data_IF_731997194216
#
_entry.id   IF_731997194216
#
_cell.length_a   1.000
_cell.length_b   1.000
_cell.length_c   1.000
_cell.angle_alpha   90.00
_cell.angle_beta   90.00
_cell.angle_gamma   90.00
#
_symmetry.space_group_name_H-M   'P 1'
#
loop_
_entity.id
_entity.type
_entity.pdbx_description
1 polymer ?
#
# COMPACT_ATOMS: atom_id res chain seq x y z
N UNK A 1 13.30 -17.20 57.01
CA UNK A 1 13.46 -16.99 55.00
C UNK A 1 12.44 -16.11 54.63
N UNK A 2 12.56 -15.93 53.49
CA UNK A 2 11.43 -15.14 52.51
C UNK A 2 10.80 -16.40 52.33
N UNK A 3 9.74 -15.89 51.32
CA UNK A 3 9.29 -17.66 50.72
C UNK A 3 9.88 -17.16 49.28
N UNK A 4 10.27 -18.04 48.87
CA UNK A 4 10.41 -18.89 47.40
C UNK A 4 9.98 -18.07 46.04
N UNK A 5 10.71 -16.68 45.57
CA UNK A 5 10.03 -16.30 44.48
C UNK A 5 9.31 -17.49 43.55
N UNK A 6 8.21 -16.80 42.69
CA UNK A 6 7.20 -17.59 42.41
C UNK A 6 7.69 -18.42 41.07
N UNK A 7 7.64 -19.08 40.61
CA UNK A 7 8.58 -19.83 39.19
C UNK A 7 8.24 -19.05 38.40
N UNK A 8 9.17 -18.92 37.31
CA UNK A 8 8.53 -18.42 35.80
C UNK A 8 7.40 -19.13 35.41
N UNK A 9 6.59 -18.66 34.65
CA UNK A 9 5.69 -19.86 33.96
C UNK A 9 7.07 -19.93 32.97
N UNK A 10 7.04 -21.11 32.64
CA UNK A 10 7.76 -21.92 31.87
C UNK A 10 7.34 -22.08 29.86
N UNK A 11 6.92 -21.32 29.34
CA UNK A 11 6.39 -20.65 27.84
C UNK A 11 6.75 -22.26 27.29
N UNK A 12 6.46 -23.23 26.79
CA UNK A 12 6.95 -24.43 26.18
C UNK A 12 6.46 -23.64 24.76
N UNK A 13 7.34 -24.16 23.46
CA UNK A 13 6.96 -24.04 22.07
C UNK A 13 7.68 -25.11 21.18
N UNK A 14 7.13 -25.31 20.72
CA UNK A 14 7.51 -26.40 19.04
C UNK A 14 7.54 -25.41 17.94
N UNK A 15 9.15 -25.80 17.10
CA UNK A 15 9.32 -25.22 15.95
C UNK A 15 8.70 -26.38 15.12
N UNK A 16 7.73 -26.44 14.25
CA UNK A 16 8.03 -27.32 12.85
C UNK A 16 8.59 -26.70 12.01
N UNK A 17 9.39 -27.45 10.89
CA UNK A 17 10.01 -27.35 9.83
C UNK A 17 9.20 -26.59 9.00
N UNK A 18 10.62 -25.96 8.28
CA UNK A 18 10.14 -24.83 7.21
C UNK A 18 9.65 -25.70 5.69
N UNK A 19 8.25 -25.31 5.36
CA UNK A 19 7.61 -26.27 4.90
C UNK A 19 7.32 -25.13 3.47
N UNK A 20 6.77 -26.21 2.27
CA UNK A 20 6.86 -25.44 0.93
C UNK A 20 5.73 -25.66 0.16
N UNK A 21 5.05 -25.21 -0.79
CA UNK A 21 5.21 -23.82 -1.11
C UNK A 21 4.36 -22.83 -0.08
N UNK A 22 4.74 -21.68 0.09
CA UNK A 22 4.09 -20.62 1.35
C UNK A 22 2.39 -20.62 1.39
N UNK A 23 1.83 -20.81 -0.15
CA UNK A 23 0.22 -21.12 -0.06
C UNK A 23 -0.68 -20.28 -0.29
N UNK A 24 -0.06 -19.22 -1.03
CA UNK A 24 -0.89 -17.45 -1.38
C UNK A 24 -1.41 -17.89 -2.12
N UNK A 25 -1.08 -18.70 -3.42
CA UNK A 25 -1.91 -18.74 -4.70
C UNK A 25 -2.19 -20.48 -4.26
N UNK A 26 -3.01 -20.66 -5.96
CA UNK A 26 -3.66 -22.10 -6.12
C UNK A 26 -2.12 -22.65 -6.80
N UNK A 27 -1.41 -23.15 -5.43
CA UNK A 27 -0.34 -24.35 -6.03
C UNK A 27 -0.72 -25.94 -6.11
N UNK A 28 -0.63 -26.40 -7.42
CA UNK A 28 -0.73 -27.60 -7.76
C UNK A 28 -0.07 -29.20 -6.87
N UNK A 29 1.05 -28.39 -5.99
CA UNK A 29 1.93 -28.99 -4.88
C UNK A 29 1.18 -29.19 -3.52
N UNK A 30 1.17 -29.83 -2.87
CA UNK A 30 0.83 -30.46 -1.37
C UNK A 30 2.07 -29.73 -0.57
N UNK A 31 1.30 -28.99 0.77
CA UNK A 31 2.29 -28.60 1.48
C UNK A 31 3.34 -29.74 2.06
N UNK A 32 4.74 -29.60 1.93
CA UNK A 32 5.58 -30.61 2.27
C UNK A 32 6.86 -30.17 2.54
N UNK A 33 8.00 -30.66 3.07
CA UNK A 33 9.31 -30.38 3.49
C UNK A 33 10.22 -30.63 2.27
N UNK A 34 10.98 -29.04 2.02
CA UNK A 34 11.92 -29.24 1.21
C UNK A 34 13.00 -30.19 1.15
N UNK A 35 12.66 -30.69 -0.31
CA UNK A 35 13.92 -31.67 -1.02
C UNK A 35 15.41 -31.32 -1.14
N UNK A 36 16.56 -32.02 -1.13
CA UNK A 36 17.92 -31.50 -1.73
C UNK A 36 17.16 -31.50 -3.42
N UNK A 37 16.18 -31.77 -3.90
CA UNK A 37 15.99 -31.61 -5.76
C UNK A 37 15.83 -30.50 -5.57
N UNK A 38 15.05 -29.23 -4.66
CA UNK A 38 14.26 -28.11 -4.66
C UNK A 38 15.55 -27.17 -4.56
N UNK A 39 16.86 -27.48 -4.24
CA UNK A 39 17.96 -26.29 -4.94
C UNK A 39 17.75 -25.14 -3.16
N UNK A 40 17.84 -23.90 -4.03
CA UNK A 40 17.88 -23.09 -2.88
C UNK A 40 16.91 -22.95 -1.88
N UNK A 41 16.03 -23.71 -2.42
CA UNK A 41 14.71 -23.34 -1.63
C UNK A 41 15.37 -23.74 0.10
N UNK A 42 15.75 -25.33 -0.17
CA UNK A 42 15.85 -26.26 0.75
C UNK A 42 17.29 -25.74 1.50
N UNK A 43 18.55 -25.36 0.94
CA UNK A 43 19.22 -24.43 1.42
C UNK A 43 18.85 -23.61 2.33
N UNK A 44 17.81 -22.85 1.93
CA UNK A 44 17.58 -21.83 2.70
C UNK A 44 16.57 -22.11 3.72
N UNK A 45 15.69 -22.82 3.69
CA UNK A 45 14.87 -23.72 4.56
C UNK A 45 15.74 -24.25 5.79
N UNK A 46 17.04 -25.02 5.36
CA UNK A 46 17.92 -25.89 6.85
C UNK A 46 18.45 -24.16 7.61
N UNK A 47 18.69 -23.18 6.68
CA UNK A 47 19.44 -22.14 7.70
C UNK A 47 18.15 -21.44 8.54
N UNK A 48 16.85 -21.25 7.79
CA UNK A 48 15.64 -20.85 8.70
C UNK A 48 15.08 -21.47 10.07
N UNK A 49 15.33 -22.60 9.62
CA UNK A 49 14.73 -23.73 10.82
C UNK A 49 16.15 -24.07 11.76
N UNK A 50 17.54 -24.13 11.46
CA UNK A 50 18.05 -23.71 12.44
C UNK A 50 17.81 -21.96 13.44
N UNK A 51 17.81 -20.74 12.54
CA UNK A 51 17.52 -20.30 13.02
C UNK A 51 16.77 -19.68 14.03
N UNK A 52 15.20 -20.18 13.43
CA UNK A 52 14.15 -19.81 14.36
C UNK A 52 14.25 -20.91 15.94
N UNK A 53 14.65 -22.12 15.90
CA UNK A 53 14.96 -22.83 17.06
C UNK A 53 15.67 -22.40 17.93
N UNK A 54 16.86 -21.17 17.27
CA UNK A 54 17.60 -20.77 18.43
C UNK A 54 16.85 -19.51 18.96
N UNK A 55 17.02 -18.66 17.89
CA UNK A 55 15.74 -17.61 18.15
C UNK A 55 14.48 -17.61 19.21
N UNK A 56 14.24 -18.44 19.04
CA UNK A 56 12.91 -18.80 20.49
C UNK A 56 13.82 -18.95 21.39
N UNK A 57 14.46 -19.66 21.53
CA UNK A 57 15.03 -19.65 22.97
C UNK A 57 15.95 -18.78 23.99
N UNK A 58 16.46 -17.75 22.87
CA UNK A 58 16.53 -15.95 22.92
C UNK A 58 15.04 -15.27 23.13
N UNK A 59 14.18 -15.78 22.98
CA UNK A 59 12.63 -15.07 22.92
C UNK A 59 12.26 -15.69 24.29
N UNK A 60 13.00 -16.37 25.26
CA UNK A 60 12.60 -16.84 26.54
C UNK A 60 11.90 -18.20 26.64
N UNK A 61 11.73 -18.74 25.41
CA UNK A 61 10.95 -19.90 25.46
C UNK A 61 11.71 -21.27 25.65
N UNK A 62 10.96 -22.41 26.09
CA UNK A 62 11.44 -23.42 26.22
C UNK A 62 11.26 -24.44 25.06
N UNK A 63 12.22 -24.92 23.94
CA UNK A 63 11.83 -25.05 22.66
C UNK A 63 11.87 -26.72 23.36
N UNK A 64 10.35 -27.61 23.05
CA UNK A 64 10.11 -28.80 22.87
C UNK A 64 10.91 -29.52 21.92
N UNK A 65 12.38 -30.22 21.68
CA UNK A 65 12.96 -30.90 21.14
C UNK A 65 12.00 -32.63 20.93
N UNK A 66 11.23 -32.75 21.78
CA UNK A 66 10.59 -34.22 21.90
C UNK A 66 9.22 -34.37 20.20
N UNK A 67 8.90 -32.84 19.60
CA UNK A 67 8.25 -33.19 18.62
C UNK A 67 8.77 -32.87 17.80
N UNK A 68 8.92 -33.63 16.29
CA UNK A 68 9.31 -33.54 15.48
C UNK A 68 8.61 -32.59 14.41
N UNK A 69 7.39 -32.40 14.79
CA UNK A 69 6.68 -31.58 13.58
C UNK A 69 5.88 -32.52 12.79
N UNK A 70 4.81 -32.08 11.87
CA UNK A 70 3.81 -32.73 11.43
C UNK A 70 4.31 -33.97 10.58
N UNK A 71 3.79 -34.98 11.12
CA UNK A 71 3.12 -36.41 9.99
C UNK A 71 3.16 -35.68 8.76
N UNK A 72 3.48 -36.78 7.53
CA UNK A 72 3.22 -36.28 6.00
C UNK A 72 1.24 -36.41 6.04
N UNK A 73 1.05 -35.01 5.30
CA UNK A 73 -0.30 -35.05 5.15
C UNK A 73 -0.63 -34.12 6.05
N UNK A 74 -0.55 -33.72 7.71
CA UNK A 74 -0.80 -33.12 8.49
C UNK A 74 0.04 -32.00 8.56
N UNK A 75 0.51 -31.10 7.68
CA UNK A 75 1.01 -30.04 7.67
C UNK A 75 0.20 -28.53 7.67
N UNK A 76 -1.05 -28.68 7.79
CA UNK A 76 -2.20 -27.99 7.66
C UNK A 76 -2.25 -27.13 8.84
N UNK A 77 -2.46 -25.61 8.55
CA UNK A 77 -3.02 -24.50 9.41
C UNK A 77 -3.35 -24.87 10.39
N UNK A 78 -4.34 -25.83 10.16
CA UNK A 78 -5.73 -26.24 11.31
C UNK A 78 -4.55 -27.26 11.92
N UNK A 79 -4.16 -28.01 11.43
CA UNK A 79 -3.05 -29.06 12.84
C UNK A 79 -2.40 -28.20 13.48
N UNK A 80 -1.63 -27.54 12.85
CA UNK A 80 -1.23 -26.27 14.15
C UNK A 80 -1.75 -26.02 15.16
N UNK A 81 -2.82 -25.59 14.80
CA UNK A 81 -4.30 -25.54 15.63
C UNK A 81 -4.41 -26.55 16.79
N UNK A 82 -4.68 -27.51 15.97
CA UNK A 82 -4.96 -28.88 16.94
C UNK A 82 -3.55 -29.40 17.60
N UNK A 83 -2.50 -29.21 16.99
CA UNK A 83 -1.49 -29.14 17.96
C UNK A 83 -0.87 -27.93 18.72
N UNK A 84 -1.55 -27.09 19.17
CA UNK A 84 -1.28 -26.04 19.94
C UNK A 84 -2.68 -26.05 21.56
N UNK A 85 -3.62 -27.00 21.10
CA UNK A 85 -3.97 -27.18 22.19
C UNK A 85 -3.88 -28.25 23.07
N UNK A 86 -2.57 -29.26 22.64
CA UNK A 86 -2.08 -30.48 23.00
C UNK A 86 -0.98 -30.05 24.09
N UNK A 87 -1.14 -30.32 25.20
CA UNK A 87 0.02 -30.42 26.15
C UNK A 87 1.67 -30.93 25.59
N UNK A 88 2.13 -30.68 26.08
CA UNK A 88 3.51 -31.13 25.54
C UNK A 88 3.89 -32.35 26.91
N UNK A 89 4.78 -32.83 25.66
CA UNK A 89 4.84 -34.41 26.93
C UNK A 89 5.53 -34.01 28.39
N UNK A 90 6.03 -33.25 28.50
CA UNK A 90 6.68 -33.14 30.14
C UNK A 90 5.33 -32.64 30.90
N UNK A 91 4.36 -32.50 31.12
CA UNK A 91 3.73 -32.70 32.05
C UNK A 91 3.06 -31.46 32.98
N UNK A 92 2.69 -30.47 32.24
CA UNK A 92 1.52 -29.53 32.59
C UNK A 92 0.64 -30.14 31.87
N UNK A 93 -0.61 -30.86 32.92
CA UNK A 93 -1.66 -31.16 32.31
C UNK A 93 -2.46 -30.21 31.65
N UNK A 94 -2.60 -28.81 32.04
CA UNK A 94 -3.56 -27.57 31.83
C UNK A 94 -2.68 -26.55 30.61
N UNK A 95 -1.35 -26.84 30.48
CA UNK A 95 -0.79 -25.82 29.29
C UNK A 95 -0.36 -26.27 28.13
N UNK A 96 -1.63 -25.60 27.16
CA UNK A 96 -1.07 -25.93 25.61
C UNK A 96 0.42 -25.42 25.15
N UNK A 97 0.64 -25.65 23.86
CA UNK A 97 2.04 -25.18 23.28
C UNK A 97 1.89 -24.30 22.54
N UNK A 98 2.51 -23.25 22.49
CA UNK A 98 3.00 -22.55 21.01
C UNK A 98 3.49 -23.42 20.01
N UNK A 99 3.02 -22.96 18.59
CA UNK A 99 3.66 -23.78 17.58
C UNK A 99 3.78 -22.90 16.42
N UNK A 100 5.14 -22.82 15.82
CA UNK A 100 5.77 -21.84 14.77
C UNK A 100 5.95 -22.99 13.57
N UNK A 101 5.77 -22.22 12.36
CA UNK A 101 5.86 -22.82 11.64
C UNK A 101 6.41 -21.97 10.73
N UNK A 102 7.46 -21.65 9.92
CA UNK A 102 7.88 -20.98 8.55
C UNK A 102 7.06 -22.00 7.12
N UNK A 103 7.31 -21.05 6.01
CA UNK A 103 6.67 -21.54 4.99
C UNK A 103 7.90 -20.68 3.93
N UNK A 104 8.41 -21.21 2.76
CA UNK A 104 9.52 -20.44 1.93
C UNK A 104 8.64 -21.04 0.41
N UNK A 105 9.09 -19.94 -0.22
CA UNK A 105 7.96 -19.96 -1.74
C UNK A 105 9.43 -19.64 -2.70
N UNK A 106 9.74 -20.20 -4.04
CA UNK A 106 10.18 -19.18 -4.50
C UNK A 106 9.57 -17.91 -5.19
N UNK A 107 9.75 -16.69 -5.44
CA UNK A 107 9.16 -15.57 -5.93
C UNK A 107 9.89 -15.59 -7.17
N UNK A 108 10.68 -15.90 -8.24
CA UNK A 108 11.76 -15.81 -9.39
C UNK A 108 12.92 -14.85 -8.48
N UNK A 109 13.90 -15.57 -9.78
CA UNK A 109 15.45 -15.31 -9.35
C UNK A 109 16.10 -15.95 -7.88
N UNK A 110 16.86 -15.44 -6.93
CA UNK A 110 17.29 -15.61 -5.78
C UNK A 110 15.80 -14.49 -4.53
N UNK A 111 14.87 -14.30 -4.86
CA UNK A 111 13.51 -13.88 -4.09
C UNK A 111 12.80 -15.01 -3.88
N UNK A 112 12.48 -14.90 -2.41
CA UNK A 112 11.81 -15.97 -1.64
C UNK A 112 10.37 -15.19 -0.98
N UNK A 113 9.56 -15.82 -1.29
CA UNK A 113 8.07 -15.25 -0.17
C UNK A 113 8.20 -16.51 1.05
N UNK A 114 8.42 -15.50 2.41
CA UNK A 114 8.42 -15.73 3.18
C UNK A 114 7.39 -15.69 4.44
N UNK A 115 6.96 -16.34 4.31
CA UNK A 115 5.88 -16.85 5.93
C UNK A 115 6.21 -17.66 7.43
N UNK A 116 5.72 -16.42 8.21
CA UNK A 116 5.85 -17.22 9.93
C UNK A 116 4.13 -17.33 9.88
N UNK A 117 4.06 -18.53 10.48
CA UNK A 117 2.61 -18.71 11.12
C UNK A 117 3.17 -19.48 12.38
N UNK A 118 2.36 -18.49 13.29
CA UNK A 118 2.45 -18.80 14.78
C UNK A 118 0.68 -19.27 15.45
N UNK A 119 0.91 -20.39 16.13
CA UNK A 119 -0.39 -20.55 17.01
C UNK A 119 -0.05 -20.17 18.10
N UNK A 120 -0.99 -19.30 19.07
CA UNK A 120 -0.40 -19.75 20.62
C UNK A 120 -0.86 -21.10 21.45
N UNK A 121 -0.42 -21.36 22.97
CA UNK A 121 -0.91 -22.52 23.27
C UNK A 121 -2.17 -21.93 23.46
N UNK A 122 -2.89 -23.00 23.52
CA UNK A 122 -4.74 -23.38 24.10
C UNK A 122 -5.47 -22.57 22.90
N UNK A 123 -4.69 -21.88 21.94
CA UNK A 123 -5.90 -20.40 20.90
C UNK A 123 -5.93 -21.56 19.59
N UNK A 124 -7.30 -20.67 19.37
CA UNK A 124 -7.64 -21.45 18.10
C UNK A 124 -7.65 -20.02 16.59
N UNK A 125 -6.97 -19.52 17.15
CA UNK A 125 -6.31 -18.58 16.12
C UNK A 125 -4.70 -18.31 15.72
N UNK A 126 -4.45 -18.42 14.11
CA UNK A 126 -3.31 -18.15 13.41
C UNK A 126 -3.24 -16.77 13.21
N UNK A 127 -1.99 -17.15 13.70
CA UNK A 127 -1.17 -15.34 13.38
C UNK A 127 -0.19 -15.38 12.47
N UNK A 128 -0.38 -14.99 11.38
CA UNK A 128 0.72 -14.80 10.08
C UNK A 128 1.52 -13.93 9.79
N UNK A 129 2.76 -13.63 9.40
CA UNK A 129 3.06 -12.60 8.56
C UNK A 129 4.26 -13.06 7.42
N UNK A 130 3.49 -12.37 6.26
CA UNK A 130 4.03 -12.56 5.34
C UNK A 130 5.30 -11.10 4.99
N UNK A 131 6.19 -11.58 3.97
CA UNK A 131 7.57 -10.60 3.64
C UNK A 131 7.97 -11.76 2.25
N UNK A 132 8.16 -10.36 1.34
CA UNK A 132 9.33 -11.20 0.58
C UNK A 132 10.80 -10.50 -0.04
N UNK A 133 11.55 -12.00 0.43
CA UNK A 133 12.57 -11.23 1.04
C UNK A 133 14.18 -11.65 0.14
N UNK A 134 15.18 -11.42 0.27
CA UNK A 134 15.75 -11.99 -0.98
C UNK A 134 17.04 -12.81 -0.08
N UNK A 135 17.19 -13.97 -1.16
CA UNK A 135 17.90 -15.58 -0.72
C UNK A 135 19.05 -15.08 0.32
N UNK A 136 19.75 -14.44 0.76
CA UNK A 136 21.06 -13.70 1.83
C UNK A 136 20.43 -13.72 3.01
N UNK A 137 18.88 -13.21 2.70
CA UNK A 137 18.63 -12.37 3.74
C UNK A 137 17.72 -12.81 4.38
N UNK A 138 16.81 -13.97 4.03
CA UNK A 138 15.78 -14.91 4.63
C UNK A 138 15.97 -15.32 6.25
N UNK A 139 16.99 -15.99 6.22
CA UNK A 139 17.18 -16.01 8.09
C UNK A 139 17.25 -15.07 9.31
N UNK A 140 18.04 -13.91 8.39
CA UNK A 140 17.42 -12.86 9.54
C UNK A 140 16.12 -12.12 9.65
N UNK A 141 15.70 -11.72 8.27
CA UNK A 141 14.06 -11.28 8.05
C UNK A 141 13.27 -12.61 8.89
N UNK A 142 13.24 -13.71 8.80
CA UNK A 142 12.52 -14.88 8.99
C UNK A 142 12.70 -14.42 10.70
N UNK A 143 13.76 -14.32 11.69
CA UNK A 143 13.96 -13.81 12.90
C UNK A 143 13.09 -12.23 13.03
N UNK A 144 13.08 -11.41 11.91
CA UNK A 144 12.43 -10.34 12.60
C UNK A 144 10.85 -11.04 12.91
N UNK A 145 10.55 -11.20 11.71
CA UNK A 145 9.14 -11.82 11.75
C UNK A 145 8.47 -12.90 12.77
N UNK A 146 9.11 -13.73 13.55
CA UNK A 146 9.42 -14.53 14.40
C UNK A 146 8.92 -13.73 15.60
N UNK A 147 9.79 -12.62 15.89
CA UNK A 147 9.98 -11.51 16.59
C UNK A 147 8.76 -11.23 16.75
N UNK A 148 8.09 -10.21 15.75
CA UNK A 148 7.09 -9.29 15.19
C UNK A 148 5.82 -10.55 15.80
N UNK A 149 5.68 -11.61 15.41
CA UNK A 149 4.46 -12.40 15.56
C UNK A 149 4.38 -12.62 17.03
N UNK A 150 5.53 -13.11 17.92
CA UNK A 150 5.51 -13.86 19.24
C UNK A 150 5.64 -12.08 19.98
N UNK A 151 6.01 -11.45 19.68
CA UNK A 151 5.84 -10.14 20.63
C UNK A 151 4.38 -9.54 20.85
N UNK A 152 3.16 -9.43 19.69
CA UNK A 152 2.55 -8.83 19.49
C UNK A 152 1.47 -10.06 20.53
N UNK A 153 1.61 -11.11 20.83
CA UNK A 153 1.20 -12.41 21.64
C UNK A 153 1.34 -12.14 22.81
N UNK A 154 2.09 -11.42 23.21
CA UNK A 154 2.60 -11.29 24.83
C UNK A 154 2.05 -9.96 25.00
N UNK A 155 1.16 -9.18 24.26
CA UNK A 155 0.53 -8.24 24.76
C UNK A 155 -0.73 -8.53 25.07
N UNK A 156 -1.56 -9.38 24.69
CA UNK A 156 -3.23 -9.89 25.10
C UNK A 156 -2.91 -11.32 25.79
N UNK A 157 -2.63 -11.02 27.48
CA UNK A 157 -2.22 -12.35 28.27
C UNK A 157 -3.40 -13.10 28.43
N UNK A 158 -3.29 -14.14 28.81
CA UNK A 158 -3.48 -15.73 28.71
C UNK A 158 -5.14 -15.75 29.82
N UNK A 159 -5.81 -14.37 29.92
CA UNK A 159 -6.94 -14.64 30.71
C UNK A 159 -7.94 -13.82 29.69
N UNK A 160 -7.88 -13.84 28.07
CA UNK A 160 -8.63 -13.47 27.51
C UNK A 160 -9.67 -14.57 27.27
N UNK A 161 -10.60 -14.41 28.16
CA UNK A 161 -12.21 -15.12 28.17
C UNK A 161 -12.53 -15.42 26.67
N UNK A 162 -13.03 -16.41 25.81
CA UNK A 162 -13.40 -16.07 24.47
C UNK A 162 -14.27 -14.79 24.47
N UNK A 163 -14.27 -14.35 23.78
CA UNK A 163 -15.14 -13.23 23.10
C UNK A 163 -16.92 -13.47 22.64
N UNK A 164 -17.14 -13.37 23.89
CA UNK A 164 -19.02 -13.78 23.86
C UNK A 164 -19.04 -12.70 22.68
N UNK A 165 -19.51 -13.55 21.52
CA UNK A 165 -20.69 -12.55 21.33
C UNK A 165 -21.47 -11.53 22.11
N UNK A 166 -20.89 -10.39 22.46
CA UNK A 166 -21.86 -9.60 23.13
C UNK A 166 -21.71 -8.40 22.32
N UNK A 167 -23.07 -8.14 21.34
CA UNK A 167 -23.23 -6.74 21.13
C UNK A 167 -22.11 -5.96 21.33
N UNK A 168 -21.97 -5.54 22.98
CA UNK A 168 -21.13 -4.54 23.17
C UNK A 168 -19.79 -4.60 23.80
N UNK A 169 -19.09 -5.59 23.39
CA UNK A 169 -17.48 -5.05 23.43
C UNK A 169 -17.12 -4.20 23.17
N UNK A 170 -16.13 -3.49 23.92
CA UNK A 170 -15.41 -2.10 23.15
C UNK A 170 -14.58 -2.53 22.14
N UNK A 171 -14.47 -2.32 21.02
CA UNK A 171 -13.41 -2.24 19.84
C UNK A 171 -12.13 -2.61 20.25
N UNK A 172 -11.42 -3.49 19.90
CA UNK A 172 -9.91 -3.58 20.15
C UNK A 172 -9.36 -2.19 20.17
N UNK A 173 -8.57 -1.87 21.00
CA UNK A 173 -7.66 -0.72 21.21
C UNK A 173 -6.82 -0.47 19.81
N UNK A 174 -7.59 0.43 18.81
CA UNK A 174 -7.12 0.74 17.15
C UNK A 174 -5.54 0.74 17.08
N UNK A 175 -5.20 -0.18 16.39
CA UNK A 175 -3.70 -0.13 15.61
C UNK A 175 -3.21 1.60 15.79
N UNK A 176 -2.19 1.86 16.28
CA UNK A 176 -1.90 3.21 16.48
C UNK A 176 -1.90 3.87 15.17
N UNK A 177 -2.38 5.01 15.11
CA UNK A 177 -2.83 5.48 13.45
C UNK A 177 -1.33 5.25 12.68
N UNK A 178 -1.50 4.55 11.62
CA UNK A 178 -0.70 4.20 10.50
C UNK A 178 0.20 5.64 9.93
N UNK A 179 -1.16 6.26 9.98
CA UNK A 179 -0.89 7.85 8.68
C UNK A 179 -0.42 8.92 10.14
N UNK A 180 -0.23 8.76 11.33
CA UNK A 180 0.46 9.20 11.87
C UNK A 180 1.54 10.23 11.56
N UNK A 181 2.33 9.64 11.42
CA UNK A 181 3.89 9.87 11.19
C UNK A 181 3.61 10.90 9.55
N UNK A 182 2.94 10.28 8.75
CA UNK A 182 2.65 10.88 7.32
C UNK A 182 1.89 12.58 7.52
N UNK A 183 1.12 12.62 8.19
CA UNK A 183 0.32 13.42 8.75
C UNK A 183 0.86 14.38 9.68
N UNK A 184 2.00 13.94 10.75
CA UNK A 184 2.64 15.13 11.12
C UNK A 184 3.91 15.67 10.65
N UNK A 185 4.40 14.82 9.27
CA UNK A 185 5.40 15.34 8.38
C UNK A 185 4.53 16.33 7.56
N UNK A 186 3.54 16.30 7.04
CA UNK A 186 2.75 16.73 5.94
C UNK A 186 2.31 18.30 6.23
N UNK A 187 1.72 18.44 8.16
CA UNK A 187 1.69 19.49 9.27
C UNK A 187 2.88 20.03 9.05
N UNK A 188 3.60 19.92 9.67
CA UNK A 188 5.04 20.20 9.40
C UNK A 188 5.32 21.04 8.95
N UNK A 189 5.38 20.59 7.73
CA UNK A 189 6.14 21.27 6.38
C UNK A 189 4.92 22.14 5.99
N UNK A 190 3.47 22.03 5.92
CA UNK A 190 2.39 23.22 6.00
C UNK A 190 2.38 24.02 7.09
N UNK A 191 2.62 23.98 8.49
CA UNK A 191 2.92 25.15 9.50
C UNK A 191 3.86 25.89 8.78
N UNK A 192 5.18 25.03 8.64
CA UNK A 192 6.24 26.00 8.38
C UNK A 192 6.55 26.65 6.96
N UNK A 193 5.47 26.16 6.10
CA UNK A 193 4.85 27.25 4.49
C UNK A 193 4.13 28.21 5.09
N UNK A 194 3.26 28.12 6.21
CA UNK A 194 2.64 29.24 6.49
C UNK A 194 3.29 29.94 7.26
N UNK A 195 4.20 29.81 8.24
CA UNK A 195 4.58 30.87 8.92
C UNK A 195 5.67 31.44 8.13
N UNK A 196 6.32 31.01 7.16
CA UNK A 196 6.98 31.43 6.41
C UNK A 196 6.39 32.82 4.91
N UNK A 197 5.02 31.96 4.62
CA UNK A 197 4.03 33.11 4.00
C UNK A 197 3.67 34.22 4.68
N UNK A 198 3.88 34.15 5.79
CA UNK A 198 3.13 34.99 7.47
C UNK A 198 4.46 36.05 7.29
N UNK A 199 5.77 35.99 7.47
CA UNK A 199 6.27 36.71 7.24
C UNK A 199 6.41 37.09 5.68
N UNK A 200 6.28 36.57 4.78
CA UNK A 200 6.55 37.36 3.73
C UNK A 200 5.69 38.76 3.60
N UNK A 201 4.62 38.26 3.86
CA UNK A 201 3.19 38.95 3.79
C UNK A 201 3.49 40.27 4.65
N UNK A 202 3.93 39.84 5.92
CA UNK A 202 4.43 41.14 6.49
C UNK A 202 5.28 41.80 6.26
N UNK A 203 5.94 41.71 4.84
CA UNK A 203 7.03 42.66 4.17
C UNK A 203 8.22 42.79 5.06
N UNK A 204 8.69 41.74 6.16
CA UNK A 204 10.11 41.32 6.66
C UNK A 204 10.53 40.35 5.64
N UNK A 205 12.23 40.89 5.17
CA UNK A 205 12.82 39.93 5.35
C UNK A 205 14.14 39.48 6.18
N UNK A 206 13.83 39.24 7.25
CA UNK A 206 14.83 39.42 7.87
C UNK A 206 15.10 37.71 8.52
N UNK A 207 16.20 37.50 8.51
CA UNK A 207 16.47 35.87 8.50
C UNK A 207 16.42 35.72 10.57
N UNK A 208 16.60 36.64 11.00
CA UNK A 208 16.66 36.29 12.24
C UNK A 208 15.63 35.97 12.98
N UNK A 209 14.01 36.70 12.07
CA UNK A 209 12.82 36.25 12.71
C UNK A 209 12.40 35.17 11.81
N UNK A 210 13.25 34.98 10.36
CA UNK A 210 12.64 33.85 9.70
C UNK A 210 12.45 32.27 10.52
N UNK A 211 13.75 31.95 10.82
CA UNK A 211 14.16 30.87 11.28
C UNK A 211 13.55 30.70 13.36
N UNK A 212 13.09 31.71 13.54
CA UNK A 212 12.24 31.39 14.95
C UNK A 212 10.42 30.49 14.41
N UNK A 213 10.09 31.17 13.38
CA UNK A 213 9.16 31.74 12.96
C UNK A 213 9.28 30.39 12.06
N UNK A 214 9.65 29.72 10.81
CA UNK A 214 9.61 28.29 10.73
C UNK A 214 9.89 27.19 12.24
N UNK A 215 10.43 27.21 12.72
CA UNK A 215 10.23 26.53 13.67
C UNK A 215 9.09 26.40 14.59
N UNK A 216 8.50 27.65 14.91
CA UNK A 216 7.23 27.97 15.57
C UNK A 216 6.23 26.94 14.47
N UNK A 217 6.09 27.39 13.47
CA UNK A 217 5.04 27.12 12.39
C UNK A 217 4.98 25.30 12.43
N UNK A 218 6.57 24.92 12.23
CA UNK A 218 6.37 23.57 12.31
C UNK A 218 5.75 22.76 13.55
N UNK A 219 6.01 23.39 14.46
CA UNK A 219 6.20 23.25 15.49
C UNK A 219 4.61 22.97 16.02
N UNK A 220 3.92 23.52 15.88
CA UNK A 220 2.37 24.39 15.71
C UNK A 220 1.97 22.83 14.95
N UNK A 221 2.33 23.01 13.55
CA UNK A 221 1.88 21.88 12.62
C UNK A 221 1.70 20.58 13.03
N UNK A 222 3.43 20.09 13.75
CA UNK A 222 3.39 18.82 14.45
C UNK A 222 2.65 18.38 15.48
N UNK A 223 2.24 19.57 16.73
CA UNK A 223 1.67 19.26 17.43
C UNK A 223 0.22 19.17 17.04
N UNK A 224 -0.63 20.01 15.85
CA UNK A 224 -1.82 19.82 15.55
C UNK A 224 -2.10 18.58 14.84
N UNK A 225 -1.23 18.04 14.34
CA UNK A 225 -1.43 16.46 13.48
C UNK A 225 -1.31 15.46 14.49
N UNK A 226 -0.69 15.95 15.63
CA UNK A 226 -0.36 14.68 16.93
C UNK A 226 -1.30 14.88 17.78
N UNK A 227 -2.34 15.83 18.00
CA UNK A 227 -3.69 15.87 18.43
C UNK A 227 -4.39 15.39 17.76
N UNK A 228 -4.28 15.48 16.36
CA UNK A 228 -5.97 15.22 15.39
C UNK A 228 -5.69 13.11 15.52
N UNK A 229 -4.12 13.27 15.38
CA UNK A 229 -4.33 11.75 15.81
C UNK A 229 -4.08 10.83 16.81
N UNK A 230 -4.49 11.69 17.82
CA UNK A 230 -5.13 11.35 19.05
C UNK A 230 -6.21 10.89 18.93
N UNK A 231 -6.92 11.62 18.88
CA UNK A 231 -8.72 12.16 18.85
C UNK A 231 -8.95 11.14 17.58
N UNK A 232 -8.45 10.94 16.37
CA UNK A 232 -8.93 10.58 15.11
C UNK A 232 -8.15 9.28 14.77
N UNK A 233 -8.83 8.25 14.23
CA UNK A 233 -8.27 7.16 14.09
C UNK A 233 -7.58 7.15 12.05
N UNK A 234 -6.30 8.11 12.50
CA UNK A 234 -5.91 8.74 10.57
C UNK A 234 -5.10 7.31 10.09
N UNK A 235 -5.77 7.05 9.05
CA UNK A 235 -5.03 5.74 8.12
C UNK A 235 -4.03 6.49 7.51
N UNK A 236 -2.98 5.53 6.48
CA UNK A 236 -2.07 6.37 5.77
C UNK A 236 -2.97 7.23 4.48
N UNK A 237 -3.91 6.50 4.02
CA UNK A 237 -4.92 7.26 2.94
C UNK A 237 -5.62 7.98 3.37
N UNK A 238 -5.95 8.57 4.76
CA UNK A 238 -6.48 10.14 5.28
C UNK A 238 -5.71 11.09 4.85
N UNK A 239 -4.17 10.27 6.00
CA UNK A 239 -3.04 11.50 5.50
C UNK A 239 -2.70 12.09 4.27
N UNK A 240 -2.69 11.14 3.34
CA UNK A 240 -2.25 11.38 2.40
C UNK A 240 -3.37 12.30 1.69
N UNK A 241 -4.53 12.24 1.77
CA UNK A 241 -5.59 13.23 0.93
C UNK A 241 -5.78 14.31 1.79
N UNK A 242 -5.77 14.47 3.77
CA UNK A 242 -5.45 15.52 3.84
C UNK A 242 -4.03 16.74 3.50
N UNK A 243 -3.31 16.14 2.97
CA UNK A 243 -1.91 16.27 2.45
C UNK A 243 -2.31 17.08 0.75
N UNK A 244 -3.35 16.20 0.33
CA UNK A 244 -3.86 16.63 -0.85
C UNK A 244 -4.55 17.77 -1.12
N UNK A 245 -5.36 18.03 -0.10
CA UNK A 245 -6.24 19.07 0.54
C UNK A 245 -5.15 20.22 0.28
N UNK A 246 -4.40 20.31 1.73
CA UNK A 246 -3.34 21.41 2.00
C UNK A 246 -2.58 21.87 0.87
N UNK A 247 -2.10 21.13 0.62
CA UNK A 247 -0.60 21.63 -0.39
C UNK A 247 -1.41 22.09 -1.94
N UNK A 248 -2.10 21.20 -2.72
CA UNK A 248 -3.05 21.59 -3.81
C UNK A 248 -3.99 23.00 -3.81
N UNK A 249 -4.43 22.72 -2.84
CA UNK A 249 -5.07 24.59 -2.45
C UNK A 249 -4.14 25.56 -1.92
N UNK A 250 -3.02 25.27 -1.50
CA UNK A 250 -2.13 25.90 -1.61
C UNK A 250 -1.45 26.24 -2.91
N UNK A 251 -0.97 25.51 -3.85
CA UNK A 251 -0.60 25.26 -5.34
C UNK A 251 -1.63 26.30 -6.14
N UNK A 252 -2.90 26.09 -6.19
CA UNK A 252 -4.12 26.81 -6.16
C UNK A 252 -4.37 28.53 -6.14
N UNK A 253 -4.00 28.20 -4.97
CA UNK A 253 -4.37 30.13 -3.88
C UNK A 253 -2.94 30.52 -4.85
N UNK A 254 -1.57 30.20 -4.81
CA UNK A 254 -1.17 31.16 -5.16
C UNK A 254 -0.71 31.48 -6.67
N UNK A 255 -0.89 30.22 -7.18
CA UNK A 255 -0.86 30.40 -8.48
C UNK A 255 -2.47 31.21 -9.19
N UNK A 256 -3.27 31.19 -8.27
CA UNK A 256 -4.40 32.15 -8.68
C UNK A 256 -4.02 33.39 -8.95
N UNK A 257 -3.67 33.79 -7.71
CA UNK A 257 -3.16 34.97 -6.79
C UNK A 257 -2.08 35.70 -8.05
N UNK A 258 -0.99 34.54 -8.79
CA UNK A 258 -0.07 35.13 -9.62
C UNK A 258 -0.92 35.40 -11.11
N UNK A 259 -1.45 34.87 -11.19
CA UNK A 259 -2.70 34.74 -12.44
C UNK A 259 -3.55 36.48 -12.80
N UNK A 260 -4.01 36.73 -11.08
CA UNK A 260 -4.80 38.28 -10.64
C UNK A 260 -4.12 39.48 -10.50
N UNK A 261 -2.02 38.81 -10.62
CA UNK A 261 -1.64 40.00 -10.54
C UNK A 261 -1.31 40.65 -9.04
N UNK A 262 -1.66 40.16 -8.11
CA UNK A 262 -2.09 40.72 -6.99
C UNK A 262 -0.81 41.39 -6.05
N UNK A 263 -0.83 42.60 -5.92
CA UNK A 263 0.21 43.30 -5.56
C UNK A 263 -0.32 43.82 -4.11
N UNK A 264 0.74 43.45 -3.08
CA UNK A 264 2.29 43.56 -3.50
C UNK A 264 2.60 42.12 -3.63
N UNK A 265 3.89 41.47 -4.57
CA UNK A 265 4.06 40.66 -4.67
C UNK A 265 4.28 39.36 -3.35
N UNK A 266 4.42 40.24 -2.18
CA UNK A 266 4.25 39.28 -1.26
C UNK A 266 3.10 38.61 -0.63
N UNK A 267 1.72 39.69 -0.68
CA UNK A 267 0.36 39.10 -0.55
C UNK A 267 0.23 37.73 -1.25
N UNK A 268 0.65 37.74 -2.55
CA UNK A 268 0.65 35.76 -3.46
C UNK A 268 1.06 35.00 -1.98
N UNK A 269 1.59 34.93 -0.97
CA UNK A 269 1.67 33.92 -0.27
C UNK A 269 0.50 33.75 0.68
N UNK A 270 -0.10 34.80 1.12
CA UNK A 270 -0.51 34.18 2.17
C UNK A 270 -2.46 33.91 1.00
N UNK A 271 -2.40 34.41 -0.43
CA UNK A 271 -3.16 33.83 -1.37
C UNK A 271 -2.67 31.71 -0.69
N UNK A 272 -1.61 31.71 -1.00
CA UNK A 272 -1.37 30.19 -0.72
C UNK A 272 -2.08 29.73 0.58
N UNK A 273 -1.66 30.50 1.48
CA UNK A 273 -1.93 29.80 2.40
C UNK A 273 -3.63 29.68 2.62
N UNK A 274 -4.07 31.18 2.31
CA UNK A 274 -5.65 30.70 2.48
C UNK A 274 -6.63 29.45 1.60
N UNK A 275 -5.60 29.33 0.22
CA UNK A 275 -6.48 28.40 -0.14
C UNK A 275 -5.76 26.94 -0.12
N UNK A 276 -4.56 26.80 1.11
CA UNK A 276 -4.24 25.52 1.37
C UNK A 276 -5.17 25.33 2.41
N UNK A 277 -5.98 26.36 3.44
CA UNK A 277 -6.52 25.93 4.41
C UNK A 277 -8.11 25.60 4.07
N UNK A 278 -8.20 26.75 2.88
CA UNK A 278 -9.64 26.30 2.06
C UNK A 278 -9.64 24.88 1.98
N UNK A 279 -8.92 23.99 1.46
CA UNK A 279 -8.45 22.87 0.78
C UNK A 279 -8.56 21.77 1.76
N UNK A 280 -7.56 22.26 2.99
CA UNK A 280 -7.80 21.23 4.12
C UNK A 280 -8.98 21.16 4.84
N UNK A 281 -9.77 22.19 4.81
CA UNK A 281 -11.29 22.58 5.16
C UNK A 281 -12.40 21.56 4.51
N UNK A 282 -11.70 21.23 3.11
CA UNK A 282 -13.10 20.52 2.76
C UNK A 282 -12.38 19.22 2.77
N UNK A 283 -10.84 18.84 2.56
CA UNK A 283 -10.25 17.45 3.04
C UNK A 283 -10.84 17.22 4.50
N UNK A 284 -10.94 17.89 5.56
CA UNK A 284 -11.37 17.29 6.35
C UNK A 284 -13.06 16.91 6.49
N UNK A 285 -13.72 18.13 5.70
CA UNK A 285 -15.05 17.71 5.74
C UNK A 285 -15.58 16.26 5.34
N UNK A 286 -14.83 16.39 3.78
CA UNK A 286 -14.98 14.97 3.22
C UNK A 286 -14.66 13.56 3.56
N UNK A 287 -13.22 13.60 5.25
CA UNK A 287 -13.24 12.84 5.92
C UNK A 287 -14.33 12.90 6.98
N UNK A 288 -15.07 13.86 7.52
CA UNK A 288 -16.00 13.81 8.59
C UNK A 288 -17.10 12.58 7.64
N UNK A 289 -17.53 12.24 6.65
CA UNK A 289 -18.50 11.37 5.58
C UNK A 289 -17.75 10.29 5.71
N UNK A 290 -16.77 10.11 5.64
CA UNK A 290 -15.43 8.69 5.70
C UNK A 290 -14.80 8.26 5.49
N UNK A 291 -13.71 7.82 5.87
CA UNK A 291 -12.61 7.35 6.17
C UNK A 291 -12.02 7.01 4.56
N UNK A 292 -10.76 7.85 3.81
CA UNK A 292 -10.20 7.73 2.87
C UNK A 292 -9.37 6.60 2.85
N UNK A 293 -9.39 5.26 1.40
CA UNK A 293 -7.94 4.54 1.15
C UNK A 293 -7.04 5.22 0.42
N UNK A 294 -5.60 4.61 0.35
CA UNK A 294 -5.10 5.28 -0.67
C UNK A 294 -5.32 5.60 -1.82
N UNK A 295 -6.06 4.71 -2.62
CA UNK A 295 -6.44 5.13 -3.73
C UNK A 295 -7.49 6.22 -3.95
N UNK A 296 -7.54 6.45 -2.99
CA UNK A 296 -8.86 7.82 -2.88
C UNK A 296 -8.29 9.06 -2.60
N UNK A 297 -6.91 9.30 -2.20
CA UNK A 297 -6.07 9.78 -1.76
C UNK A 297 -5.07 10.23 -3.03
N UNK A 298 -4.53 9.42 -3.73
CA UNK A 298 -3.86 9.33 -5.10
C UNK A 298 -4.88 9.33 -6.47
N UNK A 299 -5.95 9.51 -6.31
CA UNK A 299 -7.15 9.62 -7.27
C UNK A 299 -7.24 11.29 -6.80
N UNK A 300 -7.13 11.89 -5.69
CA UNK A 300 -7.21 12.86 -5.12
C UNK A 300 -5.68 14.07 -5.29
N UNK A 301 -4.70 13.81 -5.49
CA UNK A 301 -3.80 14.19 -5.87
C UNK A 301 -3.65 13.87 -7.57
N UNK A 302 -3.88 12.95 -8.39
CA UNK A 302 -4.01 12.79 -9.91
C UNK A 302 -4.73 13.77 -10.33
N UNK A 303 -5.97 13.69 -9.37
CA UNK A 303 -6.86 15.47 -10.24
C UNK A 303 -6.88 16.46 -10.06
N UNK A 304 -5.75 16.64 -8.80
CA UNK A 304 -5.40 18.26 -9.02
C UNK A 304 -4.51 18.67 -9.87
N UNK A 305 -3.31 17.63 -10.31
CA UNK A 305 -2.33 17.67 -10.53
C UNK A 305 -2.81 17.79 -12.22
N UNK A 306 -3.17 16.86 -12.58
CA UNK A 306 -4.04 16.93 -14.26
C UNK A 306 -4.98 18.02 -13.89
N UNK A 307 -5.77 18.51 -13.24
CA UNK A 307 -6.32 19.81 -12.97
C UNK A 307 -5.07 20.88 -13.49
N UNK A 308 -4.66 20.94 -12.91
CA UNK A 308 -3.47 21.93 -12.93
C UNK A 308 -2.73 22.27 -14.38
N UNK A 309 -2.73 20.84 -15.23
CA UNK A 309 -2.59 21.28 -16.63
C UNK A 309 -2.85 21.34 -17.37
N UNK A 310 -4.42 20.25 -17.21
CA UNK A 310 -5.47 21.50 -17.83
C UNK A 310 -6.06 22.95 -18.26
N UNK A 311 -5.82 23.07 -17.18
CA UNK A 311 -6.13 24.34 -16.57
C UNK A 311 -4.95 25.44 -17.05
N UNK A 312 -3.57 24.95 -17.43
CA UNK A 312 -2.87 25.73 -18.00
C UNK A 312 -2.88 25.41 -19.21
N UNK A 313 -3.23 24.73 -20.34
CA UNK A 313 -3.62 24.05 -21.09
C UNK A 313 -4.80 25.13 -21.73
N UNK A 314 -6.04 25.20 -20.67
CA UNK A 314 -6.90 25.87 -21.28
C UNK A 314 -7.17 27.44 -21.14
N UNK A 315 -5.77 28.09 -20.51
CA UNK A 315 -5.72 29.57 -20.29
C UNK A 315 -4.52 29.85 -21.55
N UNK A 316 -3.79 28.61 -21.60
CA UNK A 316 -2.53 28.70 -23.36
C UNK A 316 -3.96 28.91 -24.52
N UNK A 317 -5.19 27.89 -24.48
CA UNK A 317 -6.02 28.15 -25.20
C UNK A 317 -6.91 29.18 -25.83
N UNK A 318 -7.41 29.66 -24.49
CA UNK A 318 -8.03 30.96 -24.11
C UNK A 318 -7.33 32.05 -25.09
N UNK A 319 -5.91 32.09 -24.96
CA UNK A 319 -5.18 33.57 -24.77
C UNK A 319 -5.09 33.19 -26.92
N UNK A 320 -4.85 31.55 -27.22
CA UNK A 320 -4.11 31.50 -28.48
C UNK A 320 -2.66 31.66 -28.46
N UNK A 321 -1.92 31.57 -27.22
CA UNK A 321 -0.33 32.00 -27.00
C UNK A 321 0.07 31.02 -26.67
N UNK A 322 1.64 31.06 -26.97
CA UNK A 322 2.63 29.81 -26.00
C UNK A 322 3.72 30.51 -25.54
N UNK A 323 3.84 31.76 -25.83
CA UNK A 323 5.01 32.76 -25.05
C UNK A 323 4.82 33.55 -23.85
N UNK A 324 3.43 33.06 -23.28
CA UNK A 324 2.64 33.65 -22.04
C UNK A 324 2.96 32.30 -20.52
N UNK A 325 3.72 32.52 -19.59
CA UNK A 325 3.79 31.53 -18.97
C UNK A 325 2.35 31.62 -17.63
N UNK A 326 1.48 30.63 -18.09
CA UNK A 326 -0.12 30.44 -17.38
C UNK A 326 -0.11 30.38 -15.87
N UNK A 327 -0.42 31.40 -15.48
CA UNK A 327 -0.61 31.04 -14.07
C UNK A 327 -2.23 31.30 -14.02
N UNK A 328 -3.11 31.50 -13.39
CA UNK A 328 -4.67 31.54 -13.31
C UNK A 328 -5.05 29.75 -13.58
N UNK A 329 -4.69 30.05 -15.14
CA UNK A 329 -5.86 28.60 -15.61
C UNK A 329 -5.28 27.35 -14.64
N UNK A 330 -3.83 27.23 -14.31
CA UNK A 330 -3.38 26.01 -13.51
C UNK A 330 -3.79 26.10 -11.91
N UNK A 331 -3.85 27.64 -11.40
CA UNK A 331 -4.55 27.61 -10.02
C UNK A 331 -6.37 26.78 -10.11
N UNK A 332 -6.91 27.69 -10.94
CA UNK A 332 -8.32 27.21 -11.08
C UNK A 332 -8.30 25.56 -11.08
N UNK A 333 -7.77 25.53 -12.93
CA UNK A 333 -7.75 23.85 -13.00
C UNK A 333 -7.21 22.62 -11.62
N UNK A 334 -6.37 23.01 -11.00
CA UNK A 334 -5.84 22.52 -9.84
C UNK A 334 -7.20 22.63 -8.17
N UNK A 335 -8.02 23.52 -8.14
CA UNK A 335 -8.67 23.69 -7.50
C UNK A 335 -10.20 22.94 -7.74
N UNK A 336 -10.46 22.82 -9.28
CA UNK A 336 -11.78 22.31 -9.80
C UNK A 336 -11.07 20.54 -9.71
N UNK A 337 -10.10 20.59 -9.93
CA UNK A 337 -9.51 19.17 -9.87
C UNK A 337 -9.61 18.58 -8.79
N UNK A 338 -9.00 19.20 -7.60
CA UNK A 338 -9.03 18.62 -6.53
C UNK A 338 -10.06 18.79 -5.94
N UNK A 339 -11.36 19.26 -5.91
CA UNK A 339 -12.70 19.12 -5.73
C UNK A 339 -13.24 17.99 -6.09
N UNK A 340 -13.18 18.41 -7.63
CA UNK A 340 -13.57 16.89 -8.38
C UNK A 340 -13.02 15.71 -8.26
N UNK A 341 -12.33 15.90 -8.35
CA UNK A 341 -11.25 14.28 -8.10
C UNK A 341 -11.43 13.42 -6.64
N UNK A 342 -11.49 14.49 -5.42
CA UNK A 342 -12.06 14.27 -3.58
C UNK A 342 -13.37 13.78 -3.80
N UNK A 343 -14.26 13.94 -4.54
CA UNK A 343 -15.81 14.14 -4.50
C UNK A 343 -15.67 12.94 -5.48
N UNK A 344 -15.03 12.67 -6.38
CA UNK A 344 -15.33 11.31 -6.67
C UNK A 344 -14.63 9.91 -6.31
N UNK A 345 -13.54 10.17 -5.69
CA UNK A 345 -12.85 9.04 -4.80
C UNK A 345 -14.28 9.43 -3.43
N UNK A 346 -15.09 10.04 -3.30
CA UNK A 346 -16.39 9.57 -2.35
C UNK A 346 -17.03 8.44 -2.98
N UNK A 347 -17.12 8.55 -4.57
CA UNK A 347 -18.02 7.93 -4.99
C UNK A 347 -17.59 6.38 -5.93
N UNK A 348 -15.97 6.22 -6.03
CA UNK A 348 -15.79 5.02 -6.51
C UNK A 348 -14.47 4.76 -5.68
N UNK A 349 -14.10 3.38 -5.53
CA UNK A 349 -13.05 2.90 -5.26
C UNK A 349 -12.33 2.56 -6.34
N UNK A 350 -11.43 2.98 -6.35
CA UNK A 350 -10.03 2.36 -7.13
C UNK A 350 -8.93 2.05 -6.83
N UNK A 351 -8.02 1.39 -6.92
CA UNK A 351 -7.01 1.21 -6.45
C UNK A 351 -5.43 2.10 -6.80
N UNK A 352 -4.76 2.40 -5.64
CA UNK A 352 -3.67 3.41 -6.12
C UNK A 352 -2.72 3.29 -7.36
N UNK A 353 -2.83 1.37 -8.06
CA UNK A 353 -1.96 1.45 -9.12
C UNK A 353 -2.95 1.72 -10.35
N UNK A 354 -4.17 1.58 -10.54
CA UNK A 354 -5.27 1.97 -11.46
C UNK A 354 -5.10 3.44 -11.80
N UNK A 355 -5.64 4.39 -10.77
CA UNK A 355 -5.24 5.55 -10.51
C UNK A 355 -3.96 5.98 -11.50
N UNK A 356 -2.47 5.48 -11.01
CA UNK A 356 -1.57 5.78 -11.73
C UNK A 356 -1.16 5.30 -13.29
N UNK A 357 -1.96 4.09 -13.74
CA UNK A 357 -2.29 4.06 -14.93
C UNK A 357 -2.71 4.94 -15.99
N UNK A 358 -4.17 5.33 -15.51
CA UNK A 358 -4.96 6.38 -15.70
C UNK A 358 -4.04 7.64 -16.07
N UNK A 359 -3.05 7.84 -15.12
CA UNK A 359 -2.62 9.32 -15.08
C UNK A 359 -1.56 8.91 -16.65
N UNK A 360 -0.73 7.86 -16.34
CA UNK A 360 0.47 7.35 -17.50
C UNK A 360 -0.51 7.69 -18.95
N UNK A 361 -1.14 6.80 -18.94
CA UNK A 361 -2.48 6.82 -20.32
C UNK A 361 -3.03 8.11 -20.64
N UNK A 362 -3.31 9.16 -19.57
CA UNK A 362 -3.53 10.63 -19.97
C UNK A 362 -2.04 11.21 -20.50
N UNK A 363 -1.05 10.99 -19.76
CA UNK A 363 0.19 11.47 -20.11
C UNK A 363 0.56 11.27 -21.55
N UNK A 364 0.74 9.93 -21.67
CA UNK A 364 1.35 9.06 -22.94
C UNK A 364 0.00 9.97 -24.33
N UNK A 365 -1.43 10.19 -23.51
CA UNK A 365 -2.17 10.37 -24.86
C UNK A 365 -2.00 11.72 -25.27
N UNK A 366 -1.23 12.64 -24.20
CA UNK A 366 -1.57 14.31 -24.00
C UNK A 366 0.43 13.95 -24.77
N UNK A 367 1.09 13.41 -25.12
CA UNK A 367 1.94 13.51 -26.12
C UNK A 367 1.96 12.84 -27.44
N UNK A 368 1.11 12.11 -27.23
CA UNK A 368 0.40 11.71 -28.44
C UNK A 368 -0.15 12.98 -29.42
N UNK A 369 -0.92 13.33 -28.71
CA UNK A 369 -1.74 14.33 -29.41
C UNK A 369 -0.95 15.90 -29.51
N UNK A 370 -0.10 16.10 -28.73
CA UNK A 370 1.14 17.03 -28.73
C UNK A 370 1.91 16.94 -29.95
N UNK A 371 2.21 15.86 -30.03
CA UNK A 371 2.90 15.31 -31.39
C UNK A 371 2.27 15.48 -32.80
N UNK A 372 1.26 15.23 -32.82
CA UNK A 372 0.27 14.90 -34.24
C UNK A 372 -0.31 16.49 -34.05
N UNK A 373 -0.29 17.71 -33.58
CA UNK A 373 -0.56 18.84 -32.85
C UNK A 373 0.39 19.89 -33.94
N UNK A 374 2.12 19.07 -33.34
CA UNK A 374 3.34 19.60 -33.59
C UNK A 374 3.46 20.46 -34.80
N UNK A 375 3.10 19.86 -35.89
CA UNK A 375 2.97 20.97 -37.45
C UNK A 375 2.34 21.66 -37.68
N UNK A 376 1.12 21.95 -36.71
CA UNK A 376 0.44 23.43 -36.77
C UNK A 376 1.30 24.27 -36.25
N UNK A 377 2.15 24.25 -35.72
CA UNK A 377 3.06 25.51 -35.04
C UNK A 377 4.21 25.86 -35.36
N UNK A 378 4.50 24.62 -36.53
CA UNK A 378 5.75 24.78 -36.99
C UNK A 378 6.60 25.50 -37.98
N UNK A 379 5.57 26.43 -38.91
CA UNK A 379 5.45 27.54 -39.77
C UNK A 379 5.51 28.81 -39.15
N UNK A 380 3.69 29.23 -39.05
CA UNK A 380 4.01 30.59 -38.56
C UNK A 380 2.72 30.58 -37.18
N UNK A 381 3.18 30.93 -36.35
CA UNK A 381 2.56 30.76 -34.89
C UNK A 381 1.51 31.88 -35.07
N UNK A 382 0.35 31.22 -35.57
CA UNK A 382 -1.06 32.05 -35.32
C UNK A 382 -2.11 31.72 -34.41
N UNK A 383 -2.98 32.19 -33.60
CA UNK A 383 -3.58 31.54 -32.25
C UNK A 383 -4.32 30.46 -32.73
N UNK A 384 -4.85 30.54 -33.76
CA UNK A 384 -5.40 29.12 -34.53
C UNK A 384 -5.06 27.96 -34.80
N UNK A 385 -3.63 27.81 -35.16
CA UNK A 385 -2.53 26.71 -35.18
C UNK A 385 -2.33 26.79 -33.54
N UNK A 386 -2.09 27.85 -32.50
CA UNK A 386 -1.65 27.07 -31.40
C UNK A 386 -2.92 26.64 -30.72
N UNK A 387 -4.23 27.34 -30.65
CA UNK A 387 -5.27 26.53 -30.33
C UNK A 387 -5.64 24.96 -30.92
N UNK A 388 -5.21 24.77 -32.19
CA UNK A 388 -5.61 23.42 -33.00
C UNK A 388 -4.64 22.55 -32.10
N UNK A 389 -3.22 23.04 -31.69
CA UNK A 389 -2.21 22.34 -31.00
C UNK A 389 -2.87 21.96 -29.73
N UNK A 390 -2.92 22.78 -29.03
CA UNK A 390 -3.41 22.64 -27.65
C UNK A 390 -4.71 21.50 -27.30
N UNK A 391 -5.48 22.21 -28.46
CA UNK A 391 -6.83 21.64 -29.06
C UNK A 391 -6.65 19.58 -28.88
N UNK A 392 -5.69 19.21 -29.63
CA UNK A 392 -4.94 17.79 -29.66
C UNK A 392 -4.57 17.50 -28.84
N UNK A 393 -3.49 18.20 -27.89
CA UNK A 393 -3.01 17.42 -26.26
C UNK A 393 -4.33 17.61 -26.05
N UNK A 394 -4.99 18.38 -25.66
CA UNK A 394 -6.16 17.75 -24.65
C UNK A 394 -6.69 16.88 -24.83
N UNK A 395 -7.28 16.68 -26.12
CA UNK A 395 -8.32 15.70 -26.58
C UNK A 395 -7.49 14.29 -26.43
N UNK A 396 -6.16 14.40 -27.04
CA UNK A 396 -5.30 13.16 -26.39
C UNK A 396 -5.13 12.36 -25.02
N UNK A 397 -4.56 13.49 -24.54
CA UNK A 397 -5.24 13.14 -22.76
C UNK A 397 -6.29 12.72 -22.54
N UNK A 398 -7.28 13.38 -22.85
CA UNK A 398 -8.80 12.63 -22.43
C UNK A 398 -9.01 11.41 -23.10
N UNK A 399 -8.47 10.93 -24.07
CA UNK A 399 -8.75 9.61 -24.63
C UNK A 399 -7.46 8.79 -24.06
N UNK A 400 -6.52 8.95 -24.50
CA UNK A 400 -5.86 8.33 -23.43
C UNK A 400 -5.86 7.58 -22.02
N UNK A 401 -6.45 8.92 -20.75
CA UNK A 401 -7.18 8.49 -19.48
C UNK A 401 -7.88 7.58 -19.72
N UNK A 402 -9.28 8.13 -20.87
CA UNK A 402 -10.76 6.77 -21.36
C UNK A 402 -10.00 5.70 -21.13
N UNK A 403 -8.89 5.37 -22.34
CA UNK A 403 -8.42 4.20 -22.65
C UNK A 403 -8.07 3.53 -21.54
N UNK A 404 -7.16 4.04 -20.72
CA UNK A 404 -6.50 3.48 -19.69
C UNK A 404 -7.32 3.25 -18.42
N UNK A 405 -8.48 3.63 -18.60
CA UNK A 405 -9.50 3.85 -17.47
C UNK A 405 -10.10 2.20 -18.60
N UNK A 406 -10.71 2.30 -19.47
CA UNK A 406 -11.21 0.81 -20.10
C UNK A 406 -10.55 -0.13 -20.07
N UNK A 407 -9.42 -0.01 -20.23
CA UNK A 407 -8.33 -1.71 -20.18
C UNK A 407 -8.38 -2.19 -19.19
N UNK A 408 -8.07 -0.83 -17.59
CA UNK A 408 -7.96 -1.46 -16.63
C UNK A 408 -8.68 -1.89 -15.42
N UNK A 409 -10.07 -1.50 -16.45
CA UNK A 409 -11.44 -1.90 -15.49
C UNK A 409 -11.46 -3.43 -15.85
N UNK A 410 -11.33 -3.79 -14.03
CA UNK A 410 -11.75 -5.54 -13.96
C UNK A 410 -12.98 -5.52 -14.75
N UNK A 411 -12.24 -6.38 -15.56
CA UNK A 411 -13.78 -7.81 -16.17
C UNK A 411 -13.84 -7.69 -15.09
N UNK A 412 -15.38 -7.72 -14.46
CA UNK A 412 -16.10 -8.36 -12.97
C UNK A 412 -15.80 -10.13 -13.55
N UNK A 413 -15.06 -10.87 -13.17
CA UNK A 413 -15.40 -12.17 -12.83
C UNK A 413 -16.77 -12.40 -12.60
N UNK A 414 -17.09 -13.18 -14.06
CA UNK A 414 -18.54 -13.45 -13.44
C UNK A 414 -18.48 -14.35 -12.38
N UNK A 415 -19.25 -13.92 -11.39
CA UNK A 415 -19.50 -14.51 -10.19
C UNK A 415 -19.41 -16.18 -10.92
N UNK A 416 -18.58 -17.44 -10.83
CA UNK A 416 -18.45 -18.43 -10.89
C UNK A 416 -19.88 -19.09 -10.77
N UNK A 417 -20.85 -19.56 -11.57
CA UNK A 417 -22.09 -19.77 -11.54
C UNK A 417 -21.80 -21.37 -12.13
N UNK A 418 -21.78 -22.16 -10.80
CA UNK A 418 -21.81 -23.62 -11.10
C UNK A 418 -21.16 -24.24 -12.45
N UNK A 419 -20.11 -25.34 -11.88
CA UNK A 419 -19.22 -26.48 -12.76
C UNK A 419 -19.55 -26.31 -14.08
N UNK A 420 -18.66 -25.64 -15.03
CA UNK A 420 -18.52 -25.73 -16.28
C UNK A 420 -17.62 -26.42 -16.78
N UNK A 421 -18.25 -27.23 -17.68
CA UNK A 421 -16.92 -28.40 -18.14
C UNK A 421 -15.99 -27.86 -18.97
N UNK A 422 -14.37 -28.05 -18.82
CA UNK A 422 -13.73 -27.18 -19.28
C UNK A 422 -12.93 -28.15 -20.23
N UNK A 423 -13.35 -28.20 -21.23
CA UNK A 423 -12.44 -28.83 -22.62
C UNK A 423 -11.62 -27.60 -23.24
N UNK A 424 -10.34 -27.83 -23.47
CA UNK A 424 -9.68 -27.04 -24.15
C UNK A 424 -9.09 -28.03 -25.52
N UNK A 425 -8.86 -27.89 -27.04
CA UNK A 425 -8.48 -28.16 -27.39
C UNK A 425 -7.36 -28.24 -27.47
N UNK A 426 -6.28 -29.13 -28.05
CA UNK A 426 -4.73 -29.21 -28.18
C UNK A 426 -4.30 -29.62 -29.59
N UNK A 427 -3.11 -29.15 -29.99
CA UNK A 427 -2.53 -29.19 -31.05
C UNK A 427 -1.37 -29.65 -31.21
N UNK A 428 -0.38 -30.69 -31.94
CA UNK A 428 1.04 -30.67 -31.76
C UNK A 428 1.40 -31.67 -32.08
N UNK A 429 2.91 -32.02 -32.25
CA UNK A 429 3.76 -32.80 -33.10
C UNK A 429 3.62 -34.02 -31.81
N UNK A 430 2.96 -35.13 -31.97
CA UNK A 430 3.14 -36.46 -31.04
C UNK A 430 4.15 -37.29 -31.46
N UNK A 431 4.64 -37.63 -30.03
CA UNK A 431 6.27 -38.25 -29.93
C UNK A 431 6.00 -39.85 -30.53
N UNK A 432 6.02 -40.14 -32.01
CA UNK A 432 6.19 -41.71 -32.23
C UNK A 432 6.82 -42.51 -31.46
N UNK A 433 5.65 -43.47 -31.35
CA UNK A 433 5.48 -44.76 -30.21
C UNK A 433 6.97 -45.37 -30.58
N UNK A 434 7.34 -45.45 -31.79
CA UNK A 434 8.64 -46.30 -32.44
C UNK A 434 10.03 -45.37 -32.32
N UNK A 435 10.83 -45.86 -31.45
CA UNK A 435 12.06 -44.82 -31.15
C UNK A 435 12.67 -45.10 -32.86
N UNK A 436 13.02 -43.69 -33.26
CA UNK A 436 13.53 -42.99 -34.48
C UNK A 436 12.32 -43.39 -35.59
N UNK A 437 11.48 -43.15 -35.92
CA UNK A 437 9.95 -43.02 -36.41
C UNK A 437 9.82 -41.42 -36.47
N UNK A 438 9.13 -40.73 -37.74
CA UNK A 438 8.60 -39.93 -38.14
C UNK A 438 7.63 -39.09 -37.34
N UNK A 439 7.50 -38.10 -36.55
CA UNK A 439 7.06 -37.81 -35.89
C UNK A 439 5.43 -37.29 -36.56
N UNK A 440 4.59 -37.36 -36.14
CA UNK A 440 2.80 -37.19 -36.48
C UNK A 440 2.46 -35.77 -35.60
N UNK A 441 1.93 -35.24 -36.67
CA UNK A 441 0.49 -33.75 -36.41
C UNK A 441 -0.80 -34.61 -35.09
N UNK A 442 -0.82 -34.32 -34.65
CA UNK A 442 -2.19 -34.60 -33.84
C UNK A 442 -2.99 -33.67 -33.05
N UNK A 443 -4.05 -34.00 -33.14
CA UNK A 443 -4.82 -32.83 -32.54
C UNK A 443 -6.03 -33.63 -31.37
N UNK A 444 -6.45 -33.12 -30.62
CA UNK A 444 -7.18 -33.50 -29.74
C UNK A 444 -7.86 -32.48 -28.15
N UNK A 445 -9.05 -33.24 -27.83
CA UNK A 445 -9.65 -32.26 -26.72
C UNK A 445 -9.21 -32.82 -25.41
N UNK A 446 -8.69 -31.93 -24.33
CA UNK A 446 -8.59 -32.28 -22.56
C UNK A 446 -9.25 -31.78 -22.08
N UNK A 447 -10.05 -32.57 -21.16
CA UNK A 447 -11.02 -31.84 -20.51
C UNK A 447 -10.99 -32.70 -19.16
N UNK A 448 -11.71 -31.86 -17.54
CA UNK A 448 -11.79 -32.01 -16.73
C UNK A 448 -13.20 -32.53 -16.86
N UNK A 449 -13.46 -33.65 -16.05
CA UNK A 449 -15.06 -33.69 -15.87
C UNK A 449 -15.07 -34.06 -14.86
#
# INVERSE_FOLDING_TARGET
PPPPAPAADERTIVVWPTLTPAGDGASVTELHRPTAKEGAVYTRAQDLDATLRDAVQDLGFTLDLADNGPDVGHARDLDMVDRAQKSGMRGSMSEGSWVVSARLEPAGGDNFILRIVCVAANSRQIRVRVEQVKGPDVSVRGLLLLRDVLANTQALGVDAKPASNTPDAPPPSPLRSQGRATLAVNAALFGAYAAFSIQRASGSEDPRLLYPLLALGTGVGIGSALLVAEEWDVGTGDAWYLSAGAWWGAASGILIANGRNVQPLTDRYSWGVGGGLVGLTLATFSLTRGKKDEGAAVLTHSGAGLGLVLGGLGELYSEGKLEHTPYGGPGWGAAIGLVGAGTLASLVKVSPSRVLLIDLGAGLGGLAGSAVGSPLVFEDVTAGKTRGFIGATVAGTVLGGAAAWYLTRHSFEPKKTATGLHMVPYGGAMPSPTPGGPSGFGGGVQGTF
#
